data_IF_151227798991
#
_entry.id   IF_151227798991
#
_cell.length_a   1.000
_cell.length_b   1.000
_cell.length_c   1.000
_cell.angle_alpha   90.00
_cell.angle_beta   90.00
_cell.angle_gamma   90.00
#
_symmetry.space_group_name_H-M   'P 1'
#
loop_
_entity.id
_entity.type
_entity.pdbx_description
1 polymer ?
#
# COMPACT_ATOMS: atom_id res chain seq x y z
N UNK A 1 -5.86 31.03 -23.57
CA UNK A 1 -5.87 31.30 -22.34
C UNK A 1 -7.17 32.24 -21.51
N UNK A 2 -8.43 31.40 -21.61
CA UNK A 2 -9.56 32.48 -20.88
C UNK A 2 -9.31 32.30 -19.52
N UNK A 3 -9.35 33.60 -19.49
CA UNK A 3 -9.42 34.33 -17.88
C UNK A 3 -10.90 34.65 -17.65
N UNK A 4 -11.71 33.62 -17.21
CA UNK A 4 -12.96 33.80 -16.42
C UNK A 4 -12.63 33.54 -14.73
N UNK A 5 -13.43 34.41 -14.52
CA UNK A 5 -13.54 34.48 -12.59
C UNK A 5 -14.75 33.57 -12.56
N UNK A 6 -15.02 32.77 -11.37
CA UNK A 6 -15.97 31.95 -10.72
C UNK A 6 -17.11 32.76 -10.72
N UNK A 7 -16.92 34.25 -10.38
CA UNK A 7 -18.17 35.04 -10.39
C UNK A 7 -19.00 35.09 -11.55
N UNK A 8 -18.14 35.40 -13.02
CA UNK A 8 -18.58 35.21 -14.20
C UNK A 8 -19.41 34.28 -15.02
N UNK A 9 -19.58 33.04 -14.07
CA UNK A 9 -20.79 31.77 -14.17
C UNK A 9 -20.93 31.60 -13.15
N UNK A 10 -21.52 33.00 -12.30
CA UNK A 10 -23.06 32.93 -11.10
C UNK A 10 -23.89 33.74 -12.00
N UNK A 11 -24.82 33.37 -12.47
CA UNK A 11 -26.10 34.37 -12.87
C UNK A 11 -27.10 34.30 -11.36
N UNK A 12 -27.59 35.11 -11.01
CA UNK A 12 -28.79 35.78 -9.94
C UNK A 12 -28.72 34.26 -8.91
N UNK A 13 -27.39 34.07 -8.31
CA UNK A 13 -27.41 33.37 -7.59
C UNK A 13 -27.48 31.74 -8.35
N UNK A 14 -27.59 31.54 -9.48
CA UNK A 14 -27.19 30.30 -9.92
C UNK A 14 -26.01 29.86 -10.68
N UNK A 15 -25.67 28.82 -10.57
CA UNK A 15 -24.32 28.59 -11.88
C UNK A 15 -24.58 28.37 -13.02
N UNK A 16 -24.51 29.06 -14.08
CA UNK A 16 -24.39 28.94 -15.62
C UNK A 16 -22.96 28.79 -16.29
N UNK A 17 -22.77 27.13 -15.74
CA UNK A 17 -22.15 26.42 -16.32
C UNK A 17 -21.76 26.19 -18.09
N UNK A 18 -20.94 26.83 -18.47
CA UNK A 18 -20.96 26.48 -20.31
C UNK A 18 -20.47 24.80 -20.19
N UNK A 19 -21.05 24.54 -21.72
CA UNK A 19 -20.72 23.26 -21.98
C UNK A 19 -19.62 22.56 -22.30
N UNK A 20 -18.99 23.56 -22.72
CA UNK A 20 -17.11 22.85 -22.93
C UNK A 20 -16.79 22.59 -21.35
N UNK A 21 -17.08 23.13 -20.22
CA UNK A 21 -16.52 22.91 -18.89
C UNK A 21 -17.80 21.81 -18.22
N UNK A 22 -18.71 21.74 -18.52
CA UNK A 22 -19.27 20.28 -18.25
C UNK A 22 -18.61 19.15 -18.43
N UNK A 23 -18.00 19.38 -19.67
CA UNK A 23 -17.42 18.02 -20.12
C UNK A 23 -16.19 17.47 -18.88
N UNK A 24 -15.61 18.55 -19.02
CA UNK A 24 -14.14 18.15 -17.90
C UNK A 24 -14.27 17.97 -16.59
N UNK A 25 -15.77 18.62 -15.90
CA UNK A 25 -16.02 18.21 -14.48
C UNK A 25 -16.60 16.83 -14.38
N UNK A 26 -17.35 16.47 -15.79
CA UNK A 26 -17.52 14.78 -15.62
C UNK A 26 -16.45 13.94 -15.75
N UNK A 27 -15.29 14.12 -16.46
CA UNK A 27 -14.20 13.61 -16.72
C UNK A 27 -13.56 13.39 -15.26
N UNK A 28 -13.49 14.65 -14.64
CA UNK A 28 -13.05 15.03 -13.62
C UNK A 28 -13.65 14.27 -12.13
N UNK A 29 -14.95 13.15 -12.48
CA UNK A 29 -16.11 12.68 -11.63
C UNK A 29 -16.22 13.99 -10.53
N UNK A 30 -16.11 15.11 -10.42
CA UNK A 30 -17.05 15.79 -9.77
C UNK A 30 -18.48 15.64 -9.90
N UNK A 31 -19.20 15.83 -8.96
CA UNK A 31 -20.76 15.67 -8.59
C UNK A 31 -21.14 17.15 -9.40
N UNK A 32 -21.86 17.21 -10.24
CA UNK A 32 -22.43 18.38 -11.08
C UNK A 32 -23.99 18.65 -10.46
N UNK A 33 -24.32 17.98 -9.66
CA UNK A 33 -25.78 17.46 -9.16
C UNK A 33 -25.67 18.91 -8.22
N UNK A 34 -25.00 19.34 -7.66
CA UNK A 34 -24.88 20.57 -6.77
C UNK A 34 -24.87 21.79 -7.55
N UNK A 35 -24.54 21.90 -8.97
CA UNK A 35 -25.07 23.24 -9.23
C UNK A 35 -26.49 23.50 -9.55
N UNK A 36 -27.33 22.59 -9.45
CA UNK A 36 -28.78 23.50 -10.13
C UNK A 36 -29.18 23.65 -8.74
N UNK A 37 -28.61 23.78 -7.85
CA UNK A 37 -29.14 24.51 -6.53
C UNK A 37 -28.87 26.19 -6.13
N UNK A 38 -29.54 26.32 -6.05
CA UNK A 38 -29.46 28.13 -5.97
C UNK A 38 -28.10 28.50 -4.35
N UNK A 39 -27.20 28.84 -4.68
CA UNK A 39 -26.26 29.63 -3.84
C UNK A 39 -26.70 30.32 -3.47
N UNK A 40 -26.14 29.96 -1.78
CA UNK A 40 -26.17 30.44 -0.76
C UNK A 40 -25.17 31.31 -0.30
N UNK A 41 -24.89 32.89 -0.59
CA UNK A 41 -23.61 33.57 0.02
C UNK A 41 -23.25 33.54 1.41
N UNK A 42 -22.54 32.66 1.62
CA UNK A 42 -22.15 32.62 3.18
C UNK A 42 -20.49 32.67 2.63
N UNK A 43 -20.03 32.57 3.85
CA UNK A 43 -18.51 32.36 3.67
C UNK A 43 -18.10 31.18 3.34
N UNK A 44 -16.85 30.92 2.19
CA UNK A 44 -16.67 29.75 1.59
C UNK A 44 -16.27 28.68 3.06
N UNK A 45 -16.46 27.78 2.31
CA UNK A 45 -16.02 26.18 3.81
C UNK A 45 -15.53 25.20 2.54
N UNK A 46 -14.09 24.70 3.37
CA UNK A 46 -13.94 23.10 2.89
C UNK A 46 -14.38 22.03 3.59
N UNK A 47 -15.06 21.51 2.57
CA UNK A 47 -15.69 20.48 3.03
C UNK A 47 -15.33 18.68 2.64
N UNK A 48 -14.67 18.22 3.65
CA UNK A 48 -14.35 16.87 3.27
C UNK A 48 -15.31 15.94 3.05
N UNK A 49 -15.73 15.35 2.17
CA UNK A 49 -16.80 14.56 1.41
C UNK A 49 -16.90 12.89 2.59
N UNK A 50 -15.33 12.38 2.42
CA UNK A 50 -15.46 11.11 3.14
C UNK A 50 -15.90 10.96 4.68
N UNK A 51 -15.86 12.34 5.15
CA UNK A 51 -16.33 12.78 6.89
C UNK A 51 -17.84 13.32 7.09
N UNK A 52 -18.36 12.22 7.23
CA UNK A 52 -19.75 12.96 7.68
C UNK A 52 -20.81 14.22 8.20
N UNK A 53 -18.70 14.53 9.35
CA UNK A 53 -18.84 15.98 9.59
C UNK A 53 -18.46 16.93 8.81
N UNK A 54 -17.73 16.55 7.65
CA UNK A 54 -16.81 17.28 6.19
C UNK A 54 -15.76 18.17 6.94
N UNK A 55 -15.11 17.21 7.87
CA UNK A 55 -13.93 17.48 8.53
C UNK A 55 -12.54 17.01 8.09
N UNK A 56 -11.67 17.54 7.11
CA UNK A 56 -10.68 16.65 6.72
C UNK A 56 -9.94 16.39 8.03
N UNK A 57 -9.52 15.06 8.01
CA UNK A 57 -8.23 14.82 8.85
C UNK A 57 -7.00 14.05 7.31
N UNK A 58 -5.71 13.95 8.18
CA UNK A 58 -5.05 12.91 7.79
C UNK A 58 -5.12 11.60 7.57
N UNK A 59 -6.18 10.94 8.63
CA UNK A 59 -6.88 9.64 8.85
C UNK A 59 -7.93 8.94 7.54
N UNK A 60 -8.13 9.83 7.64
CA UNK A 60 -10.22 9.74 6.76
C UNK A 60 -9.34 10.00 5.28
N UNK A 61 -8.56 10.75 4.70
CA UNK A 61 -7.93 10.97 3.08
C UNK A 61 -6.86 9.56 3.26
N UNK A 62 -6.11 8.94 4.43
CA UNK A 62 -5.37 7.70 3.84
C UNK A 62 -6.29 6.62 3.97
N UNK A 63 -7.33 6.74 4.24
CA UNK A 63 -8.33 5.87 4.43
C UNK A 63 -8.79 5.53 2.62
N UNK A 64 -9.35 6.45 2.81
CA UNK A 64 -9.94 6.89 1.16
C UNK A 64 -8.79 6.45 -0.20
N UNK A 65 -7.71 6.63 0.55
CA UNK A 65 -6.45 6.36 -0.52
C UNK A 65 -6.38 5.32 -0.55
N UNK A 66 -5.94 4.69 0.53
CA UNK A 66 -5.55 2.78 0.49
C UNK A 66 -6.56 2.00 0.22
N UNK A 67 -5.62 1.21 -0.65
CA UNK A 67 -6.44 -0.35 -1.01
C UNK A 67 -6.10 -0.90 0.53
N UNK A 68 -7.12 -1.41 0.72
CA UNK A 68 -7.73 -2.06 2.24
C UNK A 68 -7.55 -3.27 1.76
N UNK A 69 -6.59 -3.87 2.21
CA UNK A 69 -6.38 -6.06 2.17
C UNK A 69 -6.99 -6.28 3.65
N UNK A 70 -7.00 -7.52 3.64
CA UNK A 70 -7.22 -8.35 4.71
C UNK A 70 -5.85 -8.70 5.68
N UNK A 71 -5.54 -8.27 6.77
CA UNK A 71 -4.19 -8.23 7.07
C UNK A 71 -4.02 -9.82 7.17
N UNK A 72 -2.92 -10.09 6.59
CA UNK A 72 -2.57 -11.85 6.96
C UNK A 72 -2.33 -12.03 8.35
N UNK A 73 -2.55 -13.47 8.78
CA UNK A 73 -2.78 -14.10 10.63
C UNK A 73 -1.53 -13.69 10.86
N UNK A 74 -0.35 -14.19 10.01
CA UNK A 74 1.08 -13.88 10.31
C UNK A 74 1.62 -12.32 10.97
N UNK A 75 0.83 -11.65 10.04
CA UNK A 75 1.02 -10.06 11.01
C UNK A 75 0.99 -9.96 12.34
N UNK A 76 0.39 -10.52 12.84
CA UNK A 76 0.16 -10.66 14.38
C UNK A 76 1.18 -11.13 15.48
N UNK A 77 1.56 -12.16 14.45
CA UNK A 77 2.90 -13.07 15.44
C UNK A 77 3.89 -11.87 15.12
N UNK A 78 4.27 -11.27 13.69
CA UNK A 78 5.40 -10.67 13.83
C UNK A 78 5.60 -9.35 14.60
N UNK A 79 4.53 -8.85 14.50
CA UNK A 79 4.79 -7.30 15.87
C UNK A 79 4.03 -7.11 16.73
N UNK A 80 4.11 -8.60 17.73
CA UNK A 80 4.30 -8.84 18.95
C UNK A 80 5.29 -7.84 19.81
N UNK A 81 5.09 -7.34 21.04
CA UNK A 81 5.87 -6.47 21.75
C UNK A 81 7.36 -6.89 22.18
N UNK A 82 7.34 -8.83 22.25
CA UNK A 82 8.47 -8.78 22.67
C UNK A 82 9.65 -9.24 21.62
N UNK A 83 9.19 -8.81 20.52
CA UNK A 83 9.72 -8.92 18.73
C UNK A 83 10.32 -8.02 18.79
N UNK A 84 11.83 -7.61 18.75
CA UNK A 84 12.58 -6.61 18.21
C UNK A 84 11.84 -5.32 17.06
N UNK A 85 11.54 -4.65 17.00
CA UNK A 85 11.23 -3.69 15.57
C UNK A 85 12.15 -3.95 14.80
N UNK A 86 13.74 -4.61 14.30
CA UNK A 86 14.26 -4.68 13.94
C UNK A 86 14.06 -6.14 12.89
N UNK A 87 14.03 -7.10 13.98
CA UNK A 87 13.73 -8.68 13.86
C UNK A 87 11.98 -8.57 12.48
N UNK A 88 11.19 -7.56 13.61
CA UNK A 88 10.01 -7.66 12.93
C UNK A 88 9.83 -7.24 11.68
N UNK A 89 10.95 -6.06 11.06
CA UNK A 89 10.49 -5.48 10.19
C UNK A 89 11.43 -6.62 8.99
N UNK A 90 12.50 -7.34 9.53
CA UNK A 90 13.53 -8.31 8.36
C UNK A 90 12.31 -9.34 8.05
N UNK A 91 11.46 -9.92 9.16
CA UNK A 91 10.25 -11.28 9.04
C UNK A 91 9.04 -10.59 8.33
N UNK A 92 8.96 -9.44 8.49
CA UNK A 92 7.71 -8.78 7.81
C UNK A 92 8.18 -8.56 6.21
N UNK A 93 9.10 -7.98 5.78
CA UNK A 93 9.93 -8.13 4.41
C UNK A 93 9.91 -9.31 3.86
N UNK A 94 10.14 -10.66 4.78
CA UNK A 94 10.45 -12.17 3.97
C UNK A 94 9.11 -12.34 3.79
N UNK A 95 8.08 -12.34 4.63
CA UNK A 95 6.83 -12.71 4.49
C UNK A 95 5.93 -11.77 3.22
N UNK A 96 6.00 -11.18 3.03
CA UNK A 96 5.62 -10.42 1.79
C UNK A 96 6.11 -10.26 0.59
N UNK A 97 7.24 -10.72 0.64
CA UNK A 97 8.36 -11.29 -0.37
C UNK A 97 8.88 -9.79 -0.96
N UNK A 98 9.06 -9.43 -0.06
CA UNK A 98 9.86 -7.59 -0.38
C UNK A 98 11.22 -7.10 -0.13
N UNK A 99 11.95 -8.21 0.83
CA UNK A 99 13.35 -8.31 1.43
C UNK A 99 13.82 -8.23 -0.37
N UNK A 100 15.34 -7.17 -0.04
CA UNK A 100 15.98 -7.26 -0.96
C UNK A 100 17.04 -8.71 -1.20
N UNK A 101 16.72 -9.80 -2.41
CA UNK A 101 17.55 -10.59 -2.15
C UNK A 101 18.40 -10.50 -3.82
N UNK A 102 18.79 -10.37 -4.12
CA UNK A 102 19.15 -10.85 -5.76
C UNK A 102 18.10 -10.89 -6.38
N UNK A 103 17.80 -11.99 -6.78
CA UNK A 103 16.62 -11.96 -7.62
C UNK A 103 15.91 -11.36 -8.07
N UNK A 104 15.44 -10.04 -7.02
CA UNK A 104 14.73 -9.50 -6.67
C UNK A 104 15.52 -7.99 -7.80
N UNK A 105 16.92 -7.88 -7.58
CA UNK A 105 17.91 -6.99 -8.40
C UNK A 105 17.79 -7.16 -9.51
N UNK A 106 17.87 -8.35 -10.01
CA UNK A 106 17.91 -9.46 -11.53
C UNK A 106 16.33 -8.69 -12.17
N UNK A 107 15.34 -8.88 -11.23
CA UNK A 107 13.74 -8.41 -12.41
C UNK A 107 13.58 -7.12 -12.18
N UNK A 108 14.85 -6.38 -11.91
CA UNK A 108 15.02 -4.56 -11.70
C UNK A 108 15.63 -4.47 -12.96
N UNK A 109 16.10 -5.37 -13.78
CA UNK A 109 17.36 -5.32 -14.82
C UNK A 109 19.08 -5.16 -14.93
N UNK A 110 19.32 -5.69 -13.50
CA UNK A 110 20.62 -5.41 -12.75
C UNK A 110 21.14 -6.73 -13.00
N UNK A 111 22.13 -6.93 -14.30
CA UNK A 111 22.85 -8.46 -14.08
C UNK A 111 24.00 -8.96 -13.89
N UNK A 112 23.14 -9.63 -12.49
CA UNK A 112 24.37 -9.89 -11.26
C UNK A 112 24.67 -11.30 -11.47
N UNK A 113 25.46 -12.27 -11.40
CA UNK A 113 26.02 -13.54 -11.33
C UNK A 113 25.28 -14.05 -10.00
N UNK A 114 23.90 -14.60 -9.70
CA UNK A 114 23.08 -14.91 -8.42
C UNK A 114 23.74 -16.46 -8.13
N UNK A 115 24.33 -16.26 -6.93
CA UNK A 115 24.59 -17.08 -6.09
C UNK A 115 24.62 -17.54 -4.21
N UNK A 116 23.99 -17.69 -3.72
CA UNK A 116 23.41 -17.67 -2.35
C UNK A 116 25.22 -17.85 -1.42
N UNK A 117 24.90 -16.49 -0.76
CA UNK A 117 25.84 -15.72 -0.23
C UNK A 117 26.08 -16.97 1.05
N UNK A 118 25.54 -17.69 1.14
CA UNK A 118 25.30 -18.90 2.29
C UNK A 118 26.08 -20.02 2.21
N UNK A 119 25.45 -20.86 1.10
CA UNK A 119 25.87 -22.03 1.10
C UNK A 119 26.82 -22.15 -0.44
N UNK A 120 26.31 -21.44 -1.02
CA UNK A 120 27.55 -20.90 -2.33
C UNK A 120 27.22 -22.39 -3.68
N UNK A 121 26.01 -22.97 -3.35
CA UNK A 121 25.79 -24.04 -4.42
C UNK A 121 24.56 -23.80 -5.12
N UNK A 122 23.55 -23.04 -4.85
CA UNK A 122 22.22 -22.34 -5.81
C UNK A 122 22.11 -21.00 -6.15
N UNK A 123 21.52 -20.02 -6.98
CA UNK A 123 20.78 -18.69 -7.13
C UNK A 123 20.24 -18.59 -5.41
N UNK A 124 20.44 -17.36 -5.26
CA UNK A 124 20.22 -16.44 -4.11
C UNK A 124 18.32 -16.28 -4.52
N UNK A 125 17.60 -17.17 -4.01
CA UNK A 125 15.89 -16.70 -3.65
C UNK A 125 15.58 -17.15 -2.50
N UNK A 126 14.44 -16.80 -1.86
CA UNK A 126 13.74 -16.32 -0.73
C UNK A 126 13.48 -18.33 -0.19
N UNK A 127 12.87 -18.90 -1.35
CA UNK A 127 13.15 -20.04 -0.78
C UNK A 127 14.19 -20.88 -0.33
N UNK A 128 15.16 -20.94 -1.70
CA UNK A 128 16.57 -21.45 -1.08
C UNK A 128 17.21 -20.61 0.32
N UNK A 129 17.13 -19.56 0.71
CA UNK A 129 17.24 -18.87 1.83
C UNK A 129 16.72 -19.42 2.93
N UNK A 130 15.69 -19.63 2.78
CA UNK A 130 14.74 -20.13 4.21
C UNK A 130 14.33 -21.46 4.02
N UNK A 131 14.59 -22.20 2.83
CA UNK A 131 14.09 -23.72 3.19
C UNK A 131 15.17 -24.41 2.25
N UNK A 132 15.69 -24.29 1.39
CA UNK A 132 16.36 -25.48 0.89
C UNK A 132 17.62 -25.28 0.62
N UNK A 133 18.42 -23.82 1.07
CA UNK A 133 19.82 -23.50 1.86
C UNK A 133 20.02 -24.47 2.56
N UNK A 134 21.34 -25.41 2.61
CA UNK A 134 21.92 -26.64 4.12
C UNK A 134 21.86 -25.71 5.08
N UNK A 135 22.77 -24.68 5.01
CA UNK A 135 22.81 -24.05 6.19
C UNK A 135 21.22 -23.66 6.75
N UNK A 136 20.29 -23.12 5.88
CA UNK A 136 18.98 -23.33 6.73
C UNK A 136 18.29 -24.08 7.05
N UNK A 137 18.49 -25.37 6.66
CA UNK A 137 17.84 -26.38 6.65
C UNK A 137 18.61 -26.85 8.37
N UNK A 138 19.77 -27.01 8.63
CA UNK A 138 20.62 -27.37 9.42
C UNK A 138 20.03 -26.35 10.66
N UNK A 139 19.57 -25.21 10.58
CA UNK A 139 18.71 -24.13 11.39
C UNK A 139 17.65 -24.84 11.72
N UNK A 140 16.99 -25.28 10.57
CA UNK A 140 15.66 -25.44 11.08
C UNK A 140 15.29 -27.09 12.04
N UNK A 141 16.20 -27.39 11.57
CA UNK A 141 16.14 -28.94 11.85
C UNK A 141 16.44 -29.09 13.83
N UNK A 142 17.98 -27.60 14.09
CA UNK A 142 18.17 -27.56 15.79
C UNK A 142 16.89 -26.98 16.00
N UNK A 143 16.17 -26.41 15.71
CA UNK A 143 15.21 -25.29 15.90
C UNK A 143 14.02 -26.99 16.31
N UNK A 144 13.75 -27.04 15.26
CA UNK A 144 12.90 -28.57 15.42
C UNK A 144 12.84 -29.62 16.89
N UNK A 145 14.29 -29.73 16.71
CA UNK A 145 15.17 -30.87 17.79
C UNK A 145 15.26 -29.99 19.51
N UNK A 146 14.97 -28.66 19.55
CA UNK A 146 14.67 -27.65 20.60
C UNK A 146 13.24 -27.91 20.97
N UNK A 147 12.57 -27.71 19.92
CA UNK A 147 10.99 -27.06 20.76
C UNK A 147 10.21 -28.44 20.04
N UNK A 148 11.01 -29.51 19.99
CA UNK A 148 9.84 -30.66 19.23
C UNK A 148 8.83 -30.53 18.33
N UNK A 149 8.60 -29.97 17.68
CA UNK A 149 8.07 -29.57 16.05
C UNK A 149 8.31 -30.94 15.52
N UNK A 150 7.14 -31.46 15.35
CA UNK A 150 6.51 -32.63 14.38
C UNK A 150 6.05 -31.81 12.95
N UNK A 151 7.05 -31.32 12.10
CA UNK A 151 6.79 -30.89 10.82
C UNK A 151 7.45 -31.44 9.46
N UNK A 152 6.82 -31.83 8.47
CA UNK A 152 7.42 -32.11 7.33
C UNK A 152 7.70 -31.16 7.18
N UNK A 153 8.78 -30.95 6.80
CA UNK A 153 9.66 -29.65 5.57
C UNK A 153 9.20 -29.33 4.46
N UNK A 154 8.11 -30.17 3.60
CA UNK A 154 7.54 -29.57 2.38
C UNK A 154 6.87 -28.91 2.29
N UNK A 155 6.03 -28.26 3.46
CA UNK A 155 4.27 -27.52 3.39
C UNK A 155 4.85 -25.78 3.72
N UNK A 156 5.94 -25.49 3.64
CA UNK A 156 6.56 -24.30 3.65
C UNK A 156 7.49 -23.30 2.20
#
# INVERSE_FOLDING_TARGET
>A
HCKAKVSDIIKEGRWEIPNSFLELLNTSRIDTSCFNRRLIFSEDRRIWTPDIKGVFSVHSAYDEIRNSYDKPGWCKLIWRPFVHPSTAGIAWKLMDNCAAIEEKIQRRGVHLVSMCGVCKQQAENIHHLLGECPFAKGIWEWIASKFRFRGDMEDM
#
